data_IF_264105000347
#
_entry.id   IF_264105000347
#
_cell.length_a   1.000
_cell.length_b   1.000
_cell.length_c   1.000
_cell.angle_alpha   90.00
_cell.angle_beta   90.00
_cell.angle_gamma   90.00
#
_symmetry.space_group_name_H-M   'P 1'
#
loop_
_entity.id
_entity.type
_entity.pdbx_description
1 polymer ?
#
# COMPACT_ATOMS: atom_id res chain seq x y z
N UNK A 1 -2.63 21.02 -15.74
CA UNK A 1 -3.03 20.01 -15.75
C UNK A 1 -1.76 18.77 -14.47
N UNK A 2 -1.32 19.82 -14.07
CA UNK A 2 -0.62 18.44 -12.81
C UNK A 2 -0.47 17.98 -11.67
N UNK A 3 -1.89 18.68 -10.87
CA UNK A 3 -1.97 18.35 -9.34
C UNK A 3 -2.34 16.38 -9.23
N UNK A 4 -3.04 15.73 -9.98
CA UNK A 4 -3.39 15.16 -9.89
C UNK A 4 -2.08 13.66 -9.77
N UNK A 5 -1.43 13.95 -10.67
CA UNK A 5 -0.17 12.84 -10.45
C UNK A 5 0.97 13.22 -9.37
N UNK A 6 0.74 14.37 -8.89
CA UNK A 6 1.76 15.05 -7.99
C UNK A 6 1.14 14.59 -6.84
N UNK A 7 -0.20 14.28 -6.62
CA UNK A 7 -0.46 13.76 -5.42
C UNK A 7 -0.44 12.23 -5.39
N UNK A 8 -0.14 11.57 -6.39
CA UNK A 8 -0.18 10.14 -6.40
C UNK A 8 1.21 9.53 -5.71
N UNK A 9 1.77 10.73 -6.84
CA UNK A 9 3.68 10.44 -6.17
C UNK A 9 4.11 10.63 -4.92
N UNK A 10 3.14 11.56 -4.39
CA UNK A 10 3.31 12.50 -2.78
C UNK A 10 2.95 11.49 -2.11
N UNK A 11 1.67 10.14 -2.30
CA UNK A 11 0.95 9.73 -1.57
C UNK A 11 1.76 7.95 -1.37
N UNK A 12 2.34 7.62 -2.93
CA UNK A 12 3.49 6.65 -2.88
C UNK A 12 4.64 7.09 -2.36
N UNK A 13 5.05 8.19 -2.30
CA UNK A 13 6.24 8.57 -1.13
C UNK A 13 5.99 8.29 -0.13
N UNK A 14 4.76 8.97 0.50
CA UNK A 14 4.50 8.82 1.87
C UNK A 14 4.19 7.75 2.84
N UNK A 15 3.74 6.72 1.60
CA UNK A 15 3.45 5.31 2.24
C UNK A 15 4.86 4.22 2.09
N UNK A 16 5.24 4.55 1.14
CA UNK A 16 6.62 4.29 1.36
C UNK A 16 7.63 4.11 2.12
N UNK A 17 7.51 5.48 2.53
CA UNK A 17 8.81 5.90 3.81
C UNK A 17 8.10 5.30 5.04
N UNK A 18 7.03 5.00 5.07
CA UNK A 18 6.62 4.17 6.44
C UNK A 18 7.23 2.95 6.02
N UNK A 19 6.99 2.04 5.57
CA UNK A 19 7.94 0.74 5.00
C UNK A 19 9.61 0.77 5.11
N UNK A 20 9.90 1.69 4.67
CA UNK A 20 11.35 2.32 5.31
C UNK A 20 11.76 2.46 6.49
N UNK A 21 10.91 2.94 7.18
CA UNK A 21 10.96 3.39 8.82
C UNK A 21 11.29 2.04 9.27
N UNK A 22 10.26 0.71 9.21
CA UNK A 22 10.47 -0.41 9.58
C UNK A 22 11.59 -1.28 8.93
N UNK A 23 12.15 -0.84 8.18
CA UNK A 23 13.82 -1.20 7.28
C UNK A 23 13.31 -2.11 6.41
N UNK A 24 11.96 -1.95 5.79
CA UNK A 24 12.23 -2.75 4.35
C UNK A 24 12.54 -1.92 3.17
N UNK A 25 13.33 -2.72 2.12
CA UNK A 25 13.74 -2.56 1.46
C UNK A 25 12.43 -1.97 0.69
N UNK A 26 12.42 -1.37 -0.43
CA UNK A 26 11.21 -0.57 -1.09
C UNK A 26 11.14 -0.41 -2.78
N UNK A 27 10.98 -1.02 -3.79
CA UNK A 27 11.27 -0.67 -5.16
C UNK A 27 9.50 -0.57 -5.43
N UNK A 28 9.65 0.93 -5.95
CA UNK A 28 8.65 1.53 -6.74
C UNK A 28 8.74 1.60 -8.03
N UNK A 29 7.14 0.94 -8.65
CA UNK A 29 7.28 0.45 -9.69
C UNK A 29 6.57 1.56 -10.44
N UNK A 30 6.42 2.12 -11.12
CA UNK A 30 6.59 3.02 -12.45
C UNK A 30 6.10 2.28 -13.85
N UNK A 31 4.71 1.66 -13.43
CA UNK A 31 3.99 0.77 -14.55
C UNK A 31 3.49 1.44 -15.70
N UNK A 32 3.17 1.70 -16.85
CA UNK A 32 2.34 1.94 -17.92
C UNK A 32 0.92 2.41 -17.48
N UNK A 33 -0.04 1.33 -17.02
CA UNK A 33 -1.18 0.94 -16.79
C UNK A 33 -1.93 2.06 -15.43
N UNK A 34 -0.63 2.93 -15.02
CA UNK A 34 -1.31 4.01 -14.05
C UNK A 34 -1.95 3.61 -12.90
N UNK A 35 -1.25 2.02 -12.44
CA UNK A 35 -1.03 1.85 -11.10
C UNK A 35 0.08 1.93 -10.64
N UNK A 36 0.02 2.59 -9.37
CA UNK A 36 0.48 2.98 -8.68
C UNK A 36 0.45 2.28 -7.25
N UNK A 37 1.85 1.60 -7.47
CA UNK A 37 2.59 0.76 -6.44
C UNK A 37 3.70 0.41 -6.54
N UNK A 38 4.01 0.03 -4.83
CA UNK A 38 5.44 -0.40 -4.65
C UNK A 38 5.72 -2.03 -3.89
N UNK A 39 6.93 -2.33 -4.00
CA UNK A 39 7.02 -3.60 -3.47
C UNK A 39 8.14 -3.24 -2.12
N UNK A 40 7.37 -3.84 -0.93
CA UNK A 40 8.19 -4.01 0.41
C UNK A 40 8.88 -5.45 0.85
N UNK A 41 9.90 -5.51 0.48
CA UNK A 41 10.80 -6.89 1.04
C UNK A 41 11.24 -6.50 2.47
N UNK A 42 11.19 -7.49 3.44
CA UNK A 42 12.54 -7.39 4.40
C UNK A 42 12.21 -9.02 5.08
N UNK A 43 13.16 -9.77 5.02
CA UNK A 43 13.47 -11.29 4.95
C UNK A 43 12.60 -11.85 4.35
N UNK A 44 11.83 -12.51 5.42
CA UNK A 44 10.28 -14.12 4.56
C UNK A 44 9.48 -12.85 4.14
N UNK A 45 9.33 -11.25 4.38
CA UNK A 45 8.18 -10.49 4.24
C UNK A 45 7.98 -9.85 3.03
N UNK A 46 7.53 -10.11 1.55
CA UNK A 46 7.49 -9.54 1.10
C UNK A 46 6.05 -8.81 0.71
N UNK A 47 5.62 -7.23 0.84
CA UNK A 47 4.28 -6.86 0.35
C UNK A 47 4.31 -6.13 -1.17
N UNK A 48 3.51 -6.51 -1.62
CA UNK A 48 2.94 -5.62 -3.02
C UNK A 48 2.06 -4.51 -2.40
N UNK A 49 2.06 -3.18 -2.66
CA UNK A 49 1.37 -1.61 -1.70
C UNK A 49 1.07 -1.25 -2.80
N UNK A 50 -0.38 -1.15 -3.00
CA UNK A 50 -1.36 -0.50 -3.80
C UNK A 50 -1.57 0.34 -3.22
N UNK A 51 -1.14 2.15 -3.54
CA UNK A 51 -1.83 2.97 -3.76
C UNK A 51 -3.75 3.85 -4.08
N UNK A 52 -3.86 3.97 -3.78
CA UNK A 52 -5.75 3.93 -4.46
C UNK A 52 -5.97 4.60 -3.38
N UNK A 53 -6.40 5.94 -4.02
CA UNK A 53 -6.99 7.11 -3.18
C UNK A 53 -8.38 6.86 -3.33
N UNK A 54 -8.77 5.86 -4.16
CA UNK A 54 -10.72 5.46 -4.17
C UNK A 54 -10.26 4.27 -4.68
N UNK A 55 -11.18 3.17 -3.97
CA UNK A 55 -10.82 1.86 -3.99
C UNK A 55 -11.77 1.31 -5.14
N UNK A 56 -12.78 2.21 -4.84
CA UNK A 56 -13.72 1.83 -6.18
C UNK A 56 -13.65 1.80 -7.40
N UNK A 57 -12.48 2.38 -7.68
CA UNK A 57 -12.05 2.30 -9.48
C UNK A 57 -10.82 1.54 -9.70
N UNK A 58 -10.41 0.73 -8.77
CA UNK A 58 -9.36 -0.34 -8.51
C UNK A 58 -9.67 -1.56 -8.33
N UNK A 59 -10.89 -1.77 -7.78
CA UNK A 59 -11.62 -2.84 -7.41
C UNK A 59 -11.38 -4.22 -8.22
N UNK A 60 -11.53 -3.62 -9.53
CA UNK A 60 -11.38 -4.95 -10.75
C UNK A 60 -9.58 -5.38 -10.89
N UNK A 61 -9.08 -4.28 -10.83
CA UNK A 61 -7.50 -4.09 -10.77
C UNK A 61 -6.83 -5.24 -9.17
N UNK A 62 -7.45 -4.88 -8.05
CA UNK A 62 -7.20 -6.35 -7.04
C UNK A 62 -7.31 -7.68 -7.94
N UNK A 63 -8.37 -7.84 -7.81
CA UNK A 63 -8.99 -9.10 -8.41
C UNK A 63 -7.86 -9.81 -8.98
N UNK A 64 -7.25 -8.71 -10.35
CA UNK A 64 -6.08 -9.52 -11.39
C UNK A 64 -5.05 -9.44 -10.75
N UNK A 65 -4.73 -8.76 -9.74
CA UNK A 65 -3.30 -8.63 -8.85
C UNK A 65 -3.08 -9.77 -7.95
N UNK A 66 -4.86 -10.01 -7.36
CA UNK A 66 -4.22 -11.11 -6.55
C UNK A 66 -3.65 -12.72 -7.42
N UNK A 67 -4.35 -12.46 -8.64
CA UNK A 67 -3.64 -14.13 -9.46
C UNK A 67 -2.55 -13.94 -9.76
N UNK A 68 -1.70 -12.74 -10.03
CA UNK A 68 -0.37 -12.25 -10.39
C UNK A 68 0.64 -12.51 -9.41
N UNK A 69 0.60 -11.81 -8.11
CA UNK A 69 1.26 -11.61 -7.14
C UNK A 69 1.74 -13.19 -6.94
N UNK A 70 3.26 -12.87 -6.57
CA UNK A 70 3.50 -14.38 -6.11
C UNK A 70 3.15 -14.46 -4.80
N UNK A 71 3.29 -16.19 -4.91
CA UNK A 71 2.78 -16.65 -3.61
C UNK A 71 3.32 -16.23 -2.27
N UNK A 72 4.79 -15.84 -2.39
CA UNK A 72 5.15 -15.65 -0.92
C UNK A 72 5.33 -14.03 -0.67
N UNK A 73 4.14 -13.37 -1.55
CA UNK A 73 3.70 -11.82 -1.33
C UNK A 73 2.82 -12.24 -1.02
N UNK A 74 2.61 -10.94 0.05
CA UNK A 74 0.74 -10.52 0.10
C UNK A 74 0.56 -8.94 -0.52
N UNK A 75 -0.92 -9.17 -0.41
CA UNK A 75 -1.29 -7.64 -1.61
C UNK A 75 -1.49 -6.62 0.10
N UNK A 76 -0.88 -5.33 -0.09
CA UNK A 76 -1.61 -4.38 0.57
C UNK A 76 -2.25 -3.54 -0.14
N UNK A 77 -3.51 -2.87 0.27
CA UNK A 77 -4.06 -1.86 -0.04
C UNK A 77 -4.14 -0.31 1.13
N UNK A 78 -4.05 1.03 0.03
CA UNK A 78 -3.84 1.76 0.77
C UNK A 78 -4.85 3.09 0.30
N UNK A 79 -5.92 3.40 0.82
CA UNK A 79 -7.01 4.14 -0.02
C UNK A 79 -7.26 5.26 1.35
N UNK A 80 -7.94 6.48 0.76
CA UNK A 80 -8.75 7.47 1.63
C UNK A 80 -9.53 6.99 2.45
N UNK A 81 -10.45 5.43 2.34
CA UNK A 81 -11.59 4.97 3.14
C UNK A 81 -11.98 4.18 2.23
N UNK A 82 -12.41 3.18 2.84
CA UNK A 82 -13.34 2.29 2.39
C UNK A 82 -14.14 1.86 2.74
N UNK A 83 -15.05 0.95 2.81
CA UNK A 83 -16.74 0.26 3.22
C UNK A 83 -16.39 -1.12 3.72
N UNK A 84 -17.38 -1.28 4.89
CA UNK A 84 -17.35 -2.42 5.33
C UNK A 84 -17.31 -4.01 4.36
N UNK A 85 -17.90 -3.80 3.11
CA UNK A 85 -17.71 -4.71 2.20
C UNK A 85 -16.70 -4.47 1.47
N UNK A 86 -15.71 -3.06 1.42
CA UNK A 86 -14.41 -3.86 1.09
C UNK A 86 -13.80 -4.49 1.98
N UNK A 87 -13.41 -4.16 3.27
CA UNK A 87 -13.13 -4.89 4.50
C UNK A 87 -13.50 -6.57 4.16
N UNK A 88 -14.94 -7.02 4.11
CA UNK A 88 -15.16 -8.21 4.17
C UNK A 88 -14.33 -8.96 2.69
N UNK A 89 -14.52 -7.82 1.45
CA UNK A 89 -13.60 -8.42 0.79
C UNK A 89 -11.92 -8.93 0.98
N UNK A 90 -11.98 -7.80 1.48
CA UNK A 90 -10.14 -8.00 1.69
C UNK A 90 -9.73 -8.89 3.07
N UNK A 91 -10.87 -9.40 3.41
CA UNK A 91 -10.32 -10.85 4.38
C UNK A 91 -11.02 -12.42 3.64
N UNK A 92 -11.91 -12.09 3.05
CA UNK A 92 -12.27 -13.02 2.09
C UNK A 92 -11.09 -13.68 1.09
N UNK A 93 -10.86 -12.58 0.14
CA UNK A 93 -9.42 -12.67 -0.43
C UNK A 93 -7.93 -12.91 -0.31
N UNK A 94 -8.18 -12.46 1.15
CA UNK A 94 -6.16 -13.00 1.87
C UNK A 94 -5.66 -11.46 1.62
N UNK A 95 -6.17 -10.10 1.46
CA UNK A 95 -5.29 -9.21 1.33
C UNK A 95 -5.53 -8.26 2.62
N UNK A 96 -4.65 -7.01 2.64
CA UNK A 96 -4.77 -5.95 3.46
C UNK A 96 -5.41 -5.05 3.36
N UNK A 97 -6.38 -4.10 3.28
CA UNK A 97 -6.82 -2.72 3.27
C UNK A 97 -6.67 -1.83 4.48
N UNK A 98 -5.84 -0.79 4.42
CA UNK A 98 -5.63 0.25 5.07
C UNK A 98 -5.98 1.61 4.58
N UNK A 99 -6.28 2.52 5.73
CA UNK A 99 -6.84 3.64 5.50
C UNK A 99 -5.24 4.91 5.41
N UNK A 100 -4.95 5.70 4.55
CA UNK A 100 -3.72 6.69 4.82
C UNK A 100 -3.77 7.43 6.22
N UNK A 101 -4.50 7.18 7.16
CA UNK A 101 -4.42 7.58 8.24
C UNK A 101 -4.16 6.56 8.99
N UNK A 102 -4.42 5.48 8.95
CA UNK A 102 -3.68 4.07 9.76
C UNK A 102 -2.22 3.96 9.33
N UNK A 103 -1.91 4.20 8.12
CA UNK A 103 -0.21 3.90 7.66
C UNK A 103 0.70 5.19 8.14
N UNK A 104 0.26 6.20 8.34
CA UNK A 104 0.84 6.94 8.65
C UNK A 104 0.87 7.21 10.53
N UNK A 105 -0.11 6.42 11.07
CA UNK A 105 -0.42 6.42 12.58
C UNK A 105 1.39 5.42 12.74
N UNK A 106 1.01 4.02 11.51
CA UNK A 106 2.06 3.17 12.35
C UNK A 106 3.39 3.83 11.79
N UNK A 107 3.72 4.99 11.10
CA UNK A 107 4.89 5.37 10.59
C UNK A 107 5.24 6.45 12.06
N UNK A 108 4.48 7.19 12.42
CA UNK A 108 4.58 8.24 13.81
C UNK A 108 5.07 6.79 14.86
N UNK A 109 4.21 6.08 15.34
CA UNK A 109 4.41 4.89 16.42
C UNK A 109 5.48 3.88 16.52
N UNK A 110 6.17 4.19 14.85
CA UNK A 110 7.77 3.72 14.17
C UNK A 110 8.80 4.72 14.95
N UNK A 111 8.56 5.92 14.93
CA UNK A 111 9.66 7.01 15.01
C UNK A 111 9.53 7.22 16.14
N UNK A 112 8.55 6.91 16.88
CA UNK A 112 8.47 7.27 18.80
C UNK A 112 9.31 6.20 19.39
N UNK A 113 8.89 5.12 18.69
CA UNK A 113 9.40 4.07 19.65
C UNK A 113 11.29 3.64 19.39
N UNK A 114 11.39 4.16 18.02
CA UNK A 114 13.03 4.40 17.59
C UNK A 114 13.94 5.07 18.49
N UNK A 115 12.57 6.62 19.14
CA UNK A 115 13.68 7.38 19.86
C UNK A 115 13.44 7.39 21.17
N UNK A 116 12.84 6.31 21.74
CA UNK A 116 12.84 5.60 23.17
C UNK A 116 13.50 4.99 23.45
N UNK A 117 13.82 4.22 22.29
CA UNK A 117 15.04 3.10 22.25
C UNK A 117 16.83 3.39 22.11
#
# INVERSE_FOLDING_TARGET
>A
MNNKKQKVDQLITNCSMVFKSYLYEVVISKNKANLWHFTASKKDKKYVVYCAPDIAKVRGIIKVALKKIPGDSKLVVICNGFEDEDSKQAEEFNYSILTISTIKQYGTSMIEARTQA
#
